data_IF_436286000755
#
_entry.id   IF_436286000755
#
_cell.length_a   1.000
_cell.length_b   1.000
_cell.length_c   1.000
_cell.angle_alpha   90.00
_cell.angle_beta   90.00
_cell.angle_gamma   90.00
#
_symmetry.space_group_name_H-M   'P 1'
#
loop_
_entity.id
_entity.type
_entity.pdbx_description
1 polymer ?
#
# COMPACT_ATOMS: atom_id res chain seq x y z
N UNK A 1 8.50 -16.89 11.82
CA UNK A 1 8.67 -16.47 9.96
C UNK A 1 8.09 -17.99 10.02
N UNK A 2 7.09 -18.06 9.08
CA UNK A 2 6.66 -18.95 8.16
C UNK A 2 7.55 -19.57 7.10
N UNK A 3 8.74 -20.94 6.85
CA UNK A 3 9.75 -20.41 5.77
C UNK A 3 8.70 -21.49 4.72
N UNK A 4 7.43 -21.66 4.94
CA UNK A 4 7.15 -22.62 3.76
C UNK A 4 6.57 -21.42 2.22
N UNK A 5 6.47 -20.50 2.70
CA UNK A 5 6.20 -18.85 2.01
C UNK A 5 6.99 -18.06 1.16
N UNK A 6 6.86 -18.04 -0.56
CA UNK A 6 8.16 -18.63 -1.15
C UNK A 6 8.45 -16.33 -0.59
N UNK A 7 7.32 -15.78 -0.88
CA UNK A 7 7.11 -14.12 -0.52
C UNK A 7 6.49 -13.79 0.60
N UNK A 8 6.62 -13.71 1.46
CA UNK A 8 5.84 -13.33 2.92
C UNK A 8 5.98 -11.40 2.60
N UNK A 9 6.48 -11.13 2.31
CA UNK A 9 5.96 -9.28 2.15
C UNK A 9 5.34 -9.05 0.47
N UNK A 10 4.13 -8.01 0.78
CA UNK A 10 4.18 -7.17 -0.45
C UNK A 10 4.65 -5.82 -0.67
N UNK A 11 5.35 -5.17 -1.80
CA UNK A 11 5.68 -4.23 -1.60
C UNK A 11 4.78 -3.34 -2.49
N UNK A 12 4.52 -2.27 -3.03
CA UNK A 12 3.15 -1.86 -3.39
C UNK A 12 3.54 -0.24 -3.10
N UNK A 13 3.43 0.49 -4.55
CA UNK A 13 3.54 2.21 -4.31
C UNK A 13 2.26 2.68 -5.02
N UNK A 14 2.38 3.60 -4.30
CA UNK A 14 0.60 4.36 -4.44
C UNK A 14 1.57 5.81 -5.26
N UNK A 15 1.44 5.94 -6.16
CA UNK A 15 1.91 6.93 -6.81
C UNK A 15 1.01 8.52 -7.30
N UNK A 16 0.89 9.52 -6.97
CA UNK A 16 0.36 10.62 -6.70
C UNK A 16 -0.09 11.46 -7.65
N UNK A 17 -0.40 11.91 -8.59
CA UNK A 17 -0.49 13.46 -9.24
C UNK A 17 0.24 14.66 -8.76
N UNK A 18 1.14 15.27 -9.64
CA UNK A 18 1.41 16.35 -9.08
C UNK A 18 0.60 17.75 -8.81
N UNK A 19 -0.62 17.53 -9.80
CA UNK A 19 -1.83 18.76 -9.38
C UNK A 19 -2.32 18.29 -8.05
N UNK A 20 -2.08 17.56 -7.59
CA UNK A 20 -3.09 16.96 -6.25
C UNK A 20 -2.24 17.41 -4.80
N UNK A 21 -0.50 17.67 -5.23
CA UNK A 21 0.20 17.96 -4.21
C UNK A 21 0.30 18.66 -3.08
N UNK A 22 -0.47 19.95 -3.29
CA UNK A 22 -1.49 20.62 -2.16
C UNK A 22 -2.15 20.19 -1.36
N UNK A 23 -3.00 19.21 -1.64
CA UNK A 23 -3.56 18.14 -0.76
C UNK A 23 -3.25 16.85 -0.51
N UNK A 24 -2.14 16.75 -0.40
CA UNK A 24 -1.58 15.31 -0.10
C UNK A 24 -0.49 15.60 1.41
N UNK A 25 -1.11 16.01 2.39
CA UNK A 25 -0.32 16.03 3.46
C UNK A 25 -0.56 14.15 4.24
N UNK A 26 0.44 14.01 4.86
CA UNK A 26 0.84 12.93 5.84
C UNK A 26 -0.58 12.24 5.96
N UNK A 27 -1.46 13.12 6.84
CA UNK A 27 -2.93 12.28 7.26
C UNK A 27 -3.65 12.00 6.03
N UNK A 28 -4.07 12.77 4.82
CA UNK A 28 -4.58 12.25 3.83
C UNK A 28 -3.63 10.88 2.83
N UNK A 29 -2.72 11.11 2.65
CA UNK A 29 -1.78 10.01 1.95
C UNK A 29 -1.93 8.77 2.79
N UNK A 30 -1.85 9.01 4.71
CA UNK A 30 -2.42 7.64 5.30
C UNK A 30 -3.63 6.96 4.83
N UNK A 31 -4.82 8.07 5.18
CA UNK A 31 -5.90 7.57 4.89
C UNK A 31 -6.48 7.18 3.48
N UNK A 32 -5.47 7.41 2.31
CA UNK A 32 -5.65 6.71 1.07
C UNK A 32 -5.15 4.93 0.84
N UNK A 33 -4.00 4.99 2.02
CA UNK A 33 -3.23 4.07 2.11
C UNK A 33 -4.33 2.89 2.86
N UNK A 34 -4.47 3.48 3.82
CA UNK A 34 -5.49 1.96 4.42
C UNK A 34 -7.01 2.05 4.23
N UNK A 35 -7.65 2.78 2.94
CA UNK A 35 -8.11 2.76 2.62
C UNK A 35 -8.39 1.71 1.11
N UNK A 36 -7.39 1.83 0.47
CA UNK A 36 -6.68 0.48 -0.23
C UNK A 36 -6.34 -0.55 0.17
N UNK A 37 -5.69 -0.65 1.76
CA UNK A 37 -5.16 -1.66 2.27
C UNK A 37 -6.49 -2.63 2.29
N UNK A 38 -7.70 -1.90 2.86
CA UNK A 38 -9.16 -2.09 3.24
C UNK A 38 -9.60 -2.75 2.07
N UNK A 39 -9.85 -2.31 1.02
CA UNK A 39 -10.40 -2.74 -0.29
C UNK A 39 -9.43 -3.98 -1.09
N UNK A 40 -8.29 -4.09 -0.18
CA UNK A 40 -7.52 -4.88 -1.49
C UNK A 40 -7.46 -6.14 -0.22
N UNK A 41 -8.05 -6.28 0.76
CA UNK A 41 -7.78 -7.33 2.19
C UNK A 41 -6.38 -7.70 3.33
N UNK A 42 -6.20 -6.13 3.18
CA UNK A 42 -4.99 -6.17 4.10
C UNK A 42 -4.94 -5.59 5.44
N UNK A 43 -6.67 -5.75 5.94
CA UNK A 43 -6.69 -5.29 7.44
C UNK A 43 -5.99 -5.82 8.57
N UNK A 44 -5.84 -7.49 8.17
CA UNK A 44 -5.44 -8.16 9.63
C UNK A 44 -4.33 -8.44 9.46
N UNK A 45 -3.40 -7.58 9.23
CA UNK A 45 -1.70 -7.92 9.12
C UNK A 45 -0.91 -6.70 9.45
N UNK A 46 0.53 -6.87 9.88
CA UNK A 46 1.32 -5.73 10.11
C UNK A 46 1.91 -4.89 8.99
N UNK A 47 1.75 -3.89 8.80
CA UNK A 47 2.58 -2.83 7.68
C UNK A 47 3.54 -1.62 8.14
N UNK A 48 4.17 -1.41 7.15
CA UNK A 48 5.09 0.23 7.24
C UNK A 48 4.44 0.92 5.96
N UNK A 49 4.37 2.34 6.18
CA UNK A 49 3.86 3.49 5.43
C UNK A 49 4.67 4.29 5.32
N UNK A 50 5.35 4.27 3.91
CA UNK A 50 6.98 5.39 3.81
C UNK A 50 6.23 5.92 2.26
N UNK A 51 6.71 7.39 2.98
CA UNK A 51 6.83 8.44 2.34
C UNK A 51 8.04 8.82 1.66
N UNK A 52 8.34 8.71 0.39
CA UNK A 52 9.49 9.22 -0.14
C UNK A 52 9.53 10.76 -0.38
N UNK A 53 10.75 11.58 -0.58
CA UNK A 53 10.80 12.24 -0.97
C UNK A 53 11.71 13.08 -1.74
N UNK A 54 11.90 12.05 -2.43
CA UNK A 54 13.53 11.68 -3.07
C UNK A 54 13.19 12.17 -4.79
N UNK A 55 12.07 12.04 -4.96
CA UNK A 55 11.45 12.99 -6.58
C UNK A 55 10.68 13.53 -6.18
N UNK A 56 10.03 14.63 -7.47
CA UNK A 56 8.84 15.42 -7.36
C UNK A 56 7.25 15.23 -7.09
N UNK A 57 7.51 13.48 -8.00
CA UNK A 57 5.68 13.11 -7.51
C UNK A 57 5.79 12.82 -6.23
N UNK A 58 4.51 13.06 -5.88
CA UNK A 58 4.16 12.53 -4.22
C UNK A 58 4.04 11.25 -4.36
N UNK A 59 4.84 10.07 -3.46
CA UNK A 59 3.97 8.75 -3.52
C UNK A 59 4.77 8.42 -2.08
N UNK A 60 3.86 7.33 -1.79
CA UNK A 60 4.17 6.60 -0.53
C UNK A 60 4.42 4.65 -1.12
N UNK A 61 5.02 3.85 -0.12
CA UNK A 61 5.25 3.13 -0.15
C UNK A 61 4.41 1.84 0.64
N UNK A 62 3.66 0.69 0.66
CA UNK A 62 3.12 0.06 1.37
C UNK A 62 4.45 -0.91 1.77
N UNK A 63 4.69 -1.68 2.93
CA UNK A 63 5.55 -2.84 2.95
C UNK A 63 4.61 -3.29 3.61
N UNK A 64 3.89 -4.51 3.75
CA UNK A 64 2.89 -5.59 4.07
C UNK A 64 3.18 -6.86 4.19
N UNK A 65 3.21 -7.47 5.53
CA UNK A 65 3.21 -8.38 5.73
C UNK A 65 2.22 -9.72 5.13
N UNK A 66 2.38 -10.43 3.84
CA UNK A 66 1.59 -11.31 3.77
C UNK A 66 0.76 -12.41 4.55
N UNK A 67 1.44 -12.69 5.93
CA UNK A 67 1.18 -13.52 6.77
C UNK A 67 0.35 -12.52 7.71
N UNK A 68 -1.42 -12.81 7.68
CA UNK A 68 -1.65 -12.29 8.96
C UNK A 68 -1.39 -12.49 10.35
N UNK A 69 -2.09 -11.91 11.20
CA UNK A 69 -1.93 -11.91 12.98
C UNK A 69 -2.54 -13.24 13.53
N UNK A 70 -2.94 -13.89 12.13
CA UNK A 70 -3.65 -15.09 12.83
C UNK A 70 -2.32 -16.10 11.92
N UNK A 71 -1.42 -15.94 11.33
CA UNK A 71 -0.81 -16.88 11.10
C UNK A 71 -0.76 -17.33 9.23
N UNK A 72 -1.90 -16.93 8.84
CA UNK A 72 -2.18 -17.38 7.36
C UNK A 72 -1.77 -16.46 6.59
N UNK A 73 -1.81 -17.15 5.52
CA UNK A 73 -1.57 -16.40 4.17
C UNK A 73 -2.54 -15.50 3.38
N UNK A 74 -2.61 -14.37 3.52
CA UNK A 74 -3.20 -13.47 2.35
C UNK A 74 -3.22 -14.28 1.62
N UNK A 75 -4.58 -13.89 0.63
CA UNK A 75 -4.67 -14.56 -0.81
C UNK A 75 -4.68 -13.23 -1.53
N UNK A 76 -3.62 -12.92 -2.28
CA UNK A 76 -3.65 -11.34 -3.61
C UNK A 76 -4.75 -11.71 -4.31
N UNK A 77 -6.37 -10.79 -4.05
CA UNK A 77 -7.37 -11.11 -5.28
C UNK A 77 -7.08 -10.49 -6.42
N UNK A 78 -6.44 -9.21 -6.42
CA UNK A 78 -6.22 -8.66 -7.74
C UNK A 78 -4.69 -7.68 -7.63
N UNK A 79 -3.87 -8.38 -8.73
CA UNK A 79 -2.48 -8.19 -8.86
C UNK A 79 -2.53 -8.19 -10.62
N UNK A 80 -3.28 -6.74 -10.91
CA UNK A 80 -3.58 -6.59 -11.98
C UNK A 80 -3.45 -4.93 -11.89
N UNK A 81 -2.73 -4.37 -12.51
CA UNK A 81 -2.50 -2.59 -12.67
C UNK A 81 -3.92 -1.97 -12.63
N UNK A 82 -4.36 -1.05 -11.76
CA UNK A 82 -5.14 0.07 -12.33
C UNK A 82 -4.43 1.07 -11.18
N UNK A 83 -3.44 2.05 -11.44
CA UNK A 83 -2.93 2.85 -10.87
C UNK A 83 -3.27 4.28 -11.24
N UNK A 84 -4.70 3.26 -12.29
CA UNK A 84 -5.12 4.88 -13.37
C UNK A 84 -6.58 5.46 -12.96
N UNK A 85 -7.15 4.78 -11.63
CA UNK A 85 -8.25 5.74 -10.91
C UNK A 85 -8.11 6.47 -9.59
N UNK A 86 -8.45 8.03 -9.99
CA UNK A 86 -8.37 8.72 -8.96
C UNK A 86 -7.22 9.98 -9.03
N UNK A 87 -6.96 10.38 -10.01
CA UNK A 87 -6.75 11.86 -10.31
C UNK A 87 -8.46 12.44 -10.24
N UNK A 88 -8.53 13.11 -9.34
CA UNK A 88 -9.79 14.22 -9.16
C UNK A 88 -8.92 15.55 -8.78
#
# INVERSE_FOLDING_TARGET
MNPKIAKPVAHISLDFSMQDKKRLTDKAMVGIALEYMQKMGYENTQYIIVRHHDTDHPHIHLVINRIDNDGKRITDFLQIVLLNFYTF
#
